data_IF_064818145880
#
_entry.id   IF_064818145880
#
_cell.length_a   1.000
_cell.length_b   1.000
_cell.length_c   1.000
_cell.angle_alpha   90.00
_cell.angle_beta   90.00
_cell.angle_gamma   90.00
#
_symmetry.space_group_name_H-M   'P 1'
#
loop_
_entity.id
_entity.type
_entity.pdbx_description
1 polymer ?
#
# COMPACT_ATOMS: atom_id res chain seq x y z
N UNK A 1 -14.72 19.57 0.60
CA UNK A 1 -14.39 18.73 1.33
C UNK A 1 -14.02 19.17 2.88
N UNK A 2 -14.60 19.06 3.37
CA UNK A 2 -14.92 19.38 5.09
C UNK A 2 -13.55 19.01 4.77
N UNK A 3 -12.27 19.51 5.49
CA UNK A 3 -11.36 19.70 6.25
C UNK A 3 -11.22 18.93 7.75
N UNK A 4 -10.71 17.51 7.42
CA UNK A 4 -10.86 16.73 8.89
C UNK A 4 -9.80 17.75 9.14
N UNK A 5 -10.30 17.70 10.57
CA UNK A 5 -9.78 18.13 11.79
C UNK A 5 -8.22 17.16 11.94
N UNK A 6 -7.29 17.77 11.73
CA UNK A 6 -6.00 16.82 12.11
C UNK A 6 -5.67 16.53 13.35
N UNK A 7 -6.17 15.57 14.30
CA UNK A 7 -5.43 15.71 15.43
C UNK A 7 -3.99 15.70 15.68
N UNK A 8 -3.46 16.49 15.32
CA UNK A 8 -1.63 16.46 14.70
C UNK A 8 -1.33 17.55 14.54
N UNK A 9 -0.91 19.10 14.62
CA UNK A 9 -0.59 20.11 13.54
C UNK A 9 0.48 19.42 12.52
N UNK A 10 0.14 19.81 11.16
CA UNK A 10 0.82 19.29 10.22
C UNK A 10 2.51 19.95 9.81
N UNK A 11 3.43 19.26 9.69
CA UNK A 11 4.68 19.48 9.84
C UNK A 11 4.64 20.62 8.99
N UNK A 12 5.26 21.84 9.32
CA UNK A 12 5.40 23.24 8.35
C UNK A 12 6.53 23.08 6.87
N UNK A 13 7.83 22.35 7.75
CA UNK A 13 9.14 22.19 6.88
C UNK A 13 9.41 20.86 6.94
N UNK A 14 9.92 20.75 5.67
CA UNK A 14 10.54 19.26 5.43
C UNK A 14 11.92 19.46 6.11
N UNK A 15 12.56 17.97 6.41
CA UNK A 15 14.46 17.98 6.54
C UNK A 15 14.46 17.70 5.03
N UNK A 16 16.03 18.53 4.90
CA UNK A 16 16.63 18.60 3.95
C UNK A 16 16.74 16.94 3.12
N UNK A 17 16.75 15.84 4.00
CA UNK A 17 17.10 14.72 3.61
C UNK A 17 15.43 14.34 2.78
N UNK A 18 14.77 14.47 3.32
CA UNK A 18 12.98 14.05 2.94
C UNK A 18 12.99 14.87 1.44
N UNK A 19 13.98 15.91 0.96
CA UNK A 19 12.95 17.04 -0.30
C UNK A 19 13.19 16.41 -1.20
N UNK A 20 14.10 15.15 -2.01
CA UNK A 20 13.72 14.41 -2.98
C UNK A 20 12.71 13.18 -2.97
N UNK A 21 12.11 12.78 -2.12
CA UNK A 21 11.22 12.15 -1.73
C UNK A 21 9.69 13.16 -2.05
N UNK A 22 9.73 14.37 -1.37
CA UNK A 22 8.50 14.99 -1.81
C UNK A 22 8.39 15.82 -2.95
N UNK A 23 9.72 15.73 -3.53
CA UNK A 23 9.50 16.18 -4.88
C UNK A 23 8.85 15.47 -6.00
N UNK A 24 9.52 14.38 -5.81
CA UNK A 24 8.93 12.55 -6.31
C UNK A 24 7.27 12.91 -6.46
N UNK A 25 6.83 12.55 -5.25
CA UNK A 25 5.82 12.84 -4.64
C UNK A 25 4.55 14.03 -5.21
N UNK A 26 5.38 15.16 -5.34
CA UNK A 26 4.62 16.08 -5.97
C UNK A 26 4.58 15.99 -7.56
N UNK A 27 5.69 15.12 -8.31
CA UNK A 27 5.41 15.02 -9.37
C UNK A 27 4.64 13.96 -9.56
N UNK A 28 4.68 12.97 -9.25
CA UNK A 28 4.00 11.87 -9.38
C UNK A 28 2.18 12.09 -8.59
N UNK A 29 1.78 12.54 -7.84
CA UNK A 29 0.78 12.68 -7.16
C UNK A 29 0.30 13.90 -6.55
N UNK A 30 0.43 15.42 -7.40
CA UNK A 30 0.34 16.58 -7.38
C UNK A 30 0.54 17.14 -5.98
N UNK A 31 0.77 16.54 -5.07
CA UNK A 31 0.82 16.78 -3.72
C UNK A 31 2.13 15.88 -2.54
N UNK A 32 2.88 16.38 -2.27
CA UNK A 32 3.15 15.64 -0.60
C UNK A 32 2.46 14.97 0.00
N UNK A 33 2.50 14.12 0.15
CA UNK A 33 1.87 13.34 0.57
C UNK A 33 1.73 13.35 2.29
N UNK A 34 0.62 13.24 3.26
CA UNK A 34 0.38 13.20 4.67
C UNK A 34 1.33 12.05 5.35
N UNK A 35 1.83 11.24 5.07
CA UNK A 35 2.68 9.80 5.97
C UNK A 35 3.93 10.64 5.45
N UNK A 36 4.29 11.29 4.38
CA UNK A 36 6.02 11.76 4.13
C UNK A 36 5.94 13.05 5.25
N UNK A 37 5.20 14.29 5.33
CA UNK A 37 4.83 15.04 6.93
C UNK A 37 4.98 14.54 8.03
N UNK A 38 4.25 13.08 8.17
CA UNK A 38 4.47 12.13 9.33
C UNK A 38 5.97 11.66 9.79
N UNK A 39 6.69 11.57 8.58
CA UNK A 39 7.98 10.72 8.63
C UNK A 39 9.01 11.91 8.71
N UNK A 40 8.80 12.88 8.52
CA UNK A 40 9.38 14.36 8.60
C UNK A 40 10.27 14.54 10.28
N UNK A 41 9.38 14.05 11.18
CA UNK A 41 9.18 14.09 12.67
C UNK A 41 10.84 13.01 13.09
N UNK A 42 10.41 11.99 11.93
CA UNK A 42 11.73 11.31 12.66
C UNK A 42 12.56 10.67 11.21
N UNK A 43 13.20 11.40 10.82
CA UNK A 43 14.12 11.10 9.26
C UNK A 43 15.24 10.35 9.34
N UNK A 44 15.76 9.63 10.31
CA UNK A 44 16.73 8.24 10.35
C UNK A 44 15.60 7.26 10.43
N UNK A 45 14.85 7.27 10.94
CA UNK A 45 13.49 6.12 11.05
C UNK A 45 13.08 5.43 10.03
N UNK A 46 12.65 6.88 9.19
CA UNK A 46 11.77 6.99 7.80
C UNK A 46 12.92 6.26 7.05
N UNK A 47 14.35 7.32 6.37
CA UNK A 47 15.23 5.91 5.89
C UNK A 47 15.80 4.64 6.19
N UNK A 48 15.66 4.14 7.38
CA UNK A 48 16.01 2.81 7.53
C UNK A 48 14.63 2.21 6.93
N UNK A 49 13.52 2.85 6.85
CA UNK A 49 12.17 1.76 6.81
C UNK A 49 12.22 1.85 5.47
N UNK A 50 12.02 3.29 4.66
CA UNK A 50 12.23 3.00 3.20
C UNK A 50 13.31 2.39 2.34
N UNK A 51 14.32 2.55 2.95
CA UNK A 51 15.53 1.58 2.06
C UNK A 51 15.01 -0.08 2.31
N UNK A 52 14.58 -0.24 3.69
CA UNK A 52 14.23 -1.81 3.71
C UNK A 52 13.00 -2.36 2.66
N UNK A 53 11.39 -1.47 2.80
CA UNK A 53 10.55 -1.70 1.90
C UNK A 53 11.50 -1.22 0.37
N UNK A 54 12.59 -0.74 -0.44
CA UNK A 54 12.98 -0.61 -1.06
C UNK A 54 13.54 -2.00 -1.63
N UNK A 55 14.12 -2.31 -0.60
CA UNK A 55 15.20 -3.84 -0.96
C UNK A 55 14.29 -5.08 -1.07
N UNK A 56 13.07 -4.91 -0.57
CA UNK A 56 12.05 -5.91 -0.53
C UNK A 56 11.04 -5.71 -2.00
N UNK A 57 11.05 -4.64 -2.60
CA UNK A 57 10.30 -4.20 -3.87
C UNK A 57 11.32 -4.14 -5.00
N UNK A 58 12.64 -4.38 -4.67
CA UNK A 58 13.78 -4.93 -6.21
C UNK A 58 13.71 -5.24 -7.31
N UNK A 59 13.47 -5.27 -8.47
CA UNK A 59 13.24 -5.84 -9.40
C UNK A 59 13.75 -7.51 -9.30
N UNK A 60 15.05 -7.79 -8.45
CA UNK A 60 14.74 -9.05 -8.26
C UNK A 60 14.37 -9.69 -7.42
N UNK A 61 13.48 -9.44 -6.68
CA UNK A 61 12.64 -9.89 -5.78
C UNK A 61 11.86 -11.13 -6.08
N UNK A 62 12.07 -12.06 -5.48
CA UNK A 62 11.18 -13.59 -5.62
C UNK A 62 9.88 -13.32 -6.06
N UNK A 63 8.95 -12.07 -5.77
CA UNK A 63 7.70 -12.34 -6.15
C UNK A 63 7.92 -11.30 -7.33
N UNK A 64 6.78 -11.18 -8.51
CA UNK A 64 6.75 -10.52 -8.97
C UNK A 64 5.83 -9.03 -8.66
N UNK A 65 6.18 -8.30 -9.52
CA UNK A 65 6.01 -6.63 -9.13
C UNK A 65 3.88 -6.81 -9.12
N UNK A 66 3.28 -7.01 -9.64
CA UNK A 66 1.97 -7.44 -9.77
C UNK A 66 1.61 -8.14 -8.86
N UNK A 67 2.23 -8.94 -8.34
CA UNK A 67 1.65 -10.42 -6.88
C UNK A 67 2.12 -9.20 -5.56
N UNK A 68 3.09 -8.58 -5.50
CA UNK A 68 3.53 -7.33 -4.53
C UNK A 68 1.88 -6.67 -4.60
N UNK A 69 2.29 -6.02 -5.47
CA UNK A 69 1.00 -4.76 -5.50
C UNK A 69 -0.43 -5.13 -5.06
N UNK A 70 -1.05 -6.47 -5.63
CA UNK A 70 -1.91 -7.39 -4.92
C UNK A 70 -1.52 -7.40 -3.69
N UNK A 71 -0.61 -8.23 -2.72
CA UNK A 71 -0.46 -8.34 -1.43
C UNK A 71 -0.78 -7.14 -1.02
N UNK A 72 -0.01 -5.91 -0.97
CA UNK A 72 -0.07 -4.75 -0.10
C UNK A 72 -1.16 -4.22 -0.35
N UNK A 73 -2.18 -4.39 -1.68
CA UNK A 73 -3.62 -4.13 -1.31
C UNK A 73 -4.20 -4.66 -0.43
N UNK A 74 -4.31 -5.90 -0.54
CA UNK A 74 -5.08 -6.99 0.19
C UNK A 74 -5.09 -6.72 1.58
N UNK A 75 -3.36 -6.42 1.85
CA UNK A 75 -3.10 -6.08 3.21
C UNK A 75 -3.52 -4.49 3.63
N UNK A 76 -3.76 -3.71 2.80
CA UNK A 76 -4.13 -2.55 3.32
C UNK A 76 -5.61 -2.10 3.59
N UNK A 77 -6.47 -3.42 2.82
CA UNK A 77 -8.01 -4.11 3.13
C UNK A 77 -8.11 -4.39 4.63
N UNK A 78 -7.32 -5.09 4.54
CA UNK A 78 -7.79 -5.94 5.95
C UNK A 78 -7.21 -5.13 7.09
N UNK A 79 -5.82 -4.37 7.00
CA UNK A 79 -5.89 -3.13 8.09
C UNK A 79 -6.51 -2.14 8.18
N UNK A 80 -7.50 -2.10 7.04
CA UNK A 80 -8.80 -0.57 7.06
C UNK A 80 -7.77 0.61 6.78
N UNK A 81 -6.35 0.75 6.17
CA UNK A 81 -5.64 1.74 5.93
C UNK A 81 -6.65 2.20 4.62
N UNK A 82 -7.13 3.22 4.48
CA UNK A 82 -7.90 3.71 3.30
C UNK A 82 -6.93 4.68 2.69
N UNK A 83 -5.96 5.61 3.10
CA UNK A 83 -4.39 6.02 1.95
C UNK A 83 -3.96 4.77 1.65
N UNK A 84 -3.33 3.42 2.71
CA UNK A 84 -2.64 2.61 2.19
C UNK A 84 -3.73 1.88 0.89
N UNK A 85 -4.95 1.59 0.68
CA UNK A 85 -5.89 1.20 0.12
C UNK A 85 -5.77 2.00 -1.41
N UNK A 86 -5.61 3.20 -1.33
CA UNK A 86 -5.71 3.81 -2.17
C UNK A 86 -4.33 4.14 -3.08
N UNK A 87 -3.52 4.20 -2.70
CA UNK A 87 -1.80 3.88 -2.68
C UNK A 87 -1.79 2.73 -3.39
N UNK A 88 -2.09 1.51 -2.70
CA UNK A 88 -1.68 0.38 -3.62
C UNK A 88 -2.62 0.39 -4.49
N UNK A 89 -3.51 0.66 -4.47
CA UNK A 89 -4.54 0.48 -5.45
C UNK A 89 -4.58 1.19 -6.84
N UNK A 90 -3.78 2.25 -6.90
CA UNK A 90 -3.20 2.51 -8.16
C UNK A 90 -2.23 2.06 -8.46
N UNK A 91 -1.03 1.67 -7.41
CA UNK A 91 0.07 0.57 -7.61
C UNK A 91 0.11 -0.30 -8.74
N UNK A 92 -1.01 -1.05 -8.11
CA UNK A 92 -1.94 -2.27 -8.69
C UNK A 92 -2.48 -2.03 -9.84
N UNK A 93 -3.22 -0.97 -10.33
CA UNK A 93 -3.69 -0.96 -12.05
C UNK A 93 -2.19 -0.08 -12.64
N UNK A 94 -1.38 0.48 -12.20
CA UNK A 94 -0.38 0.60 -13.41
C UNK A 94 0.40 -0.56 -13.83
N UNK A 95 0.72 -1.46 -12.45
CA UNK A 95 1.49 -2.39 -12.58
C UNK A 95 0.91 -3.95 -13.76
N UNK A 96 -0.84 -3.79 -13.74
CA UNK A 96 -1.17 -4.63 -13.90
C UNK A 96 -1.65 -4.32 -15.13
N UNK A 97 -1.96 -2.65 -15.64
CA UNK A 97 -2.29 -2.33 -16.90
C UNK A 97 -4.22 -2.29 -16.87
N UNK A 98 -4.48 -2.93 -15.29
CA UNK A 98 -6.02 -3.18 -15.32
C UNK A 98 -6.08 -2.45 -14.04
N UNK A 99 -7.44 -1.41 -13.93
CA UNK A 99 -8.31 -1.29 -12.24
C UNK A 99 -9.08 -2.27 -12.34
N UNK A 100 -9.78 -3.23 -12.87
CA UNK A 100 -10.39 -4.38 -12.23
C UNK A 100 -10.02 -5.07 -11.35
N UNK A 101 -8.95 -5.65 -11.56
CA UNK A 101 -7.70 -6.53 -10.31
C UNK A 101 -7.99 -5.37 -9.03
N UNK A 102 -7.72 -4.47 -8.95
CA UNK A 102 -7.35 -3.40 -7.46
C UNK A 102 -8.73 -3.52 -6.78
N UNK A 103 -10.00 -3.54 -7.39
CA UNK A 103 -11.56 -3.75 -7.15
C UNK A 103 -11.67 -4.63 -6.67
N UNK A 104 -11.45 -6.17 -7.35
CA UNK A 104 -11.59 -7.37 -7.12
C UNK A 104 -10.78 -8.20 -6.03
N UNK A 105 -9.82 -7.71 -5.60
CA UNK A 105 -8.71 -8.34 -4.59
C UNK A 105 -8.91 -8.41 -3.29
N UNK A 106 -10.21 -7.99 -3.22
CA UNK A 106 -10.86 -8.23 -1.81
C UNK A 106 -11.68 -9.75 -1.98
N UNK A 107 -12.22 -9.97 -3.28
CA UNK A 107 -12.78 -11.08 -3.54
C UNK A 107 -12.15 -12.07 -4.40
N UNK A 108 -11.11 -12.35 -4.25
CA UNK A 108 -10.04 -12.66 -4.94
C UNK A 108 -10.35 -14.34 -5.78
N UNK A 109 -10.81 -14.82 -4.83
CA UNK A 109 -10.93 -16.30 -4.67
C UNK A 109 -11.77 -16.70 -5.51
N UNK A 110 -13.16 -15.74 -5.01
CA UNK A 110 -14.62 -16.19 -6.52
C UNK A 110 -14.20 -15.23 -7.71
N UNK A 111 -12.98 -14.74 -8.13
CA UNK A 111 -12.92 -13.89 -8.90
C UNK A 111 -12.14 -14.36 -10.19
N UNK A 112 -12.48 -14.57 -11.45
CA UNK A 112 -11.74 -15.01 -12.42
C UNK A 112 -10.86 -13.95 -13.01
N UNK A 113 -10.58 -12.76 -12.68
CA UNK A 113 -9.51 -12.02 -12.92
C UNK A 113 -7.91 -12.97 -12.34
N UNK A 114 -7.92 -13.51 -11.78
CA UNK A 114 -6.79 -14.02 -10.77
C UNK A 114 -6.29 -15.09 -11.53
N UNK A 115 -5.16 -15.57 -12.25
CA UNK A 115 -5.16 -16.62 -12.03
C UNK A 115 -4.78 -17.70 -11.31
N UNK A 116 -3.89 -18.86 -11.36
CA UNK A 116 -3.19 -19.66 -10.04
C UNK A 116 -2.47 -19.36 -9.26
N UNK A 117 -1.67 -18.46 -9.72
CA UNK A 117 -0.09 -17.48 -9.66
C UNK A 117 -0.55 -16.55 -8.33
N UNK A 118 -2.29 -15.44 -9.05
CA UNK A 118 -2.38 -14.66 -7.66
C UNK A 118 -3.12 -15.55 -6.66
N UNK A 119 -3.87 -16.90 -7.07
CA UNK A 119 -4.60 -17.23 -5.81
C UNK A 119 -3.54 -17.76 -4.86
N UNK A 120 -2.56 -18.79 -5.13
CA UNK A 120 -1.52 -19.50 -4.31
C UNK A 120 -1.01 -18.62 -3.33
N UNK A 121 -0.64 -17.14 -3.74
CA UNK A 121 0.30 -16.33 -2.74
C UNK A 121 -1.16 -16.02 -1.73
N UNK A 122 -2.62 -15.09 -2.44
CA UNK A 122 -3.51 -14.72 -1.64
C UNK A 122 -3.86 -15.53 -0.72
N UNK A 123 -3.79 -16.83 -1.27
CA UNK A 123 -3.77 -17.99 0.21
C UNK A 123 -2.95 -17.63 1.59
N UNK A 124 -2.08 -16.86 1.66
CA UNK A 124 -1.44 -16.53 2.66
C UNK A 124 -2.16 -15.00 3.51
N UNK A 125 -2.61 -14.32 2.59
CA UNK A 125 -3.29 -13.44 3.37
C UNK A 125 -5.14 -13.72 3.40
N UNK A 126 -5.28 -14.34 3.63
CA UNK A 126 -6.38 -14.98 4.33
C UNK A 126 -6.39 -14.18 5.53
N UNK A 127 -7.55 -13.18 5.78
CA UNK A 127 -8.04 -12.43 6.97
C UNK A 127 -8.63 -13.89 7.90
N UNK A 128 -8.30 -14.58 8.37
CA UNK A 128 -9.05 -15.76 9.54
C UNK A 128 -10.02 -15.54 9.64
N UNK A 129 -11.27 -15.82 8.61
CA UNK A 129 -12.88 -15.95 9.50
C UNK A 129 -12.80 -17.62 10.07
N UNK A 130 -11.74 -18.01 10.49
CA UNK A 130 -11.84 -19.10 11.16
C UNK A 130 -11.97 -19.39 12.23
N UNK A 131 -12.28 -18.41 13.37
CA UNK A 131 -12.69 -18.69 14.50
C UNK A 131 -14.14 -18.34 14.93
N UNK A 132 -15.47 -18.32 13.78
CA UNK A 132 -16.93 -18.06 13.83
C UNK A 132 -17.59 -19.17 13.19
N UNK A 133 -17.39 -20.47 13.53
CA UNK A 133 -18.56 -21.23 13.71
C UNK A 133 -18.25 -22.94 14.06
N UNK A 134 -17.63 -23.15 14.96
CA UNK A 134 -18.46 -24.33 15.70
C UNK A 134 -19.00 -24.47 16.79
N UNK A 135 -20.73 -24.29 16.69
CA UNK A 135 -21.72 -23.62 17.72
C UNK A 135 -22.58 -23.41 17.07
N UNK A 136 -23.74 -24.37 16.77
CA UNK A 136 -25.18 -24.31 16.42
C UNK A 136 -25.33 -25.27 15.85
#
# INVERSE_FOLDING_TARGET
MKETTTWVAPVKTLPVSLKPIAAMQKKHFGAVLNPTRWWARMPPLFWLVALFVGFLERRKARLSPVLRSLLMTRVSQLCHCAFCIDANSLRLAERAGALDKAQAVSDWYHSALFSEEGARCAGVCRGGNGYATSGG
#
